data_IF_516997110063
#
_entry.id   IF_516997110063
#
_cell.length_a   1.000
_cell.length_b   1.000
_cell.length_c   1.000
_cell.angle_alpha   90.00
_cell.angle_beta   90.00
_cell.angle_gamma   90.00
#
_symmetry.space_group_name_H-M   'P 1'
#
loop_
_entity.id
_entity.type
_entity.pdbx_description
1 polymer ?
#
# COMPACT_ATOMS: atom_id res chain seq x y z
N UNK A 1 27.43 -1.27 0.89
CA UNK A 1 25.53 -0.95 0.77
C UNK A 1 25.38 -2.53 -0.12
N UNK A 2 24.17 -2.82 0.48
CA UNK A 2 24.17 -4.20 -0.44
C UNK A 2 22.52 -4.00 -0.79
N UNK A 3 22.33 -4.97 -2.42
CA UNK A 3 21.35 -4.29 -3.19
C UNK A 3 20.75 -5.20 -3.31
N UNK A 4 19.69 -5.77 -3.77
CA UNK A 4 18.95 -6.79 -3.77
C UNK A 4 18.09 -6.81 -4.80
N UNK A 5 18.11 -7.37 -5.93
CA UNK A 5 17.29 -7.10 -7.51
C UNK A 5 16.14 -7.92 -7.06
N UNK A 6 14.97 -7.52 -7.69
CA UNK A 6 13.90 -7.55 -7.53
C UNK A 6 12.60 -6.77 -8.91
N UNK A 7 11.49 -7.19 -9.26
CA UNK A 7 10.86 -6.50 -10.04
C UNK A 7 9.22 -6.77 -9.54
N UNK A 8 9.14 -5.68 -9.01
CA UNK A 8 6.68 -5.79 -8.56
C UNK A 8 5.97 -6.13 -9.25
N UNK A 9 6.21 -5.59 -10.66
CA UNK A 9 5.33 -6.24 -11.91
C UNK A 9 5.33 -7.12 -12.04
N UNK A 10 6.40 -8.13 -12.05
CA UNK A 10 6.35 -9.54 -12.02
C UNK A 10 6.80 -10.47 -11.09
N UNK A 11 6.40 -9.57 -9.90
CA UNK A 11 6.07 -10.36 -8.65
C UNK A 11 7.55 -11.14 -8.24
N UNK A 12 8.82 -10.76 -8.78
CA UNK A 12 9.64 -11.59 -8.46
C UNK A 12 10.45 -10.57 -7.08
N UNK A 13 10.57 -11.92 -5.70
CA UNK A 13 10.82 -11.33 -4.51
C UNK A 13 12.09 -12.25 -4.58
N UNK A 14 12.18 -13.07 -5.20
CA UNK A 14 13.18 -13.87 -5.00
C UNK A 14 13.99 -13.83 -3.94
N UNK A 15 14.98 -12.68 -4.01
CA UNK A 15 16.16 -12.17 -3.45
C UNK A 15 15.62 -11.55 -1.81
N UNK A 16 14.12 -11.73 -1.50
CA UNK A 16 13.93 -11.45 0.01
C UNK A 16 13.67 -12.15 0.74
N UNK A 17 13.63 -13.80 0.19
CA UNK A 17 13.56 -15.16 1.04
C UNK A 17 14.53 -15.73 2.11
N UNK A 18 13.59 -15.89 2.89
CA UNK A 18 14.36 -16.33 4.06
C UNK A 18 15.47 -15.35 5.10
N UNK A 19 15.14 -14.28 3.89
CA UNK A 19 16.36 -13.03 5.10
C UNK A 19 15.24 -12.71 6.29
N UNK A 20 15.90 -11.81 7.11
CA UNK A 20 15.39 -10.77 8.36
C UNK A 20 15.64 -9.64 8.85
N UNK A 21 14.52 -8.73 8.92
CA UNK A 21 15.30 -7.07 9.01
C UNK A 21 14.24 -6.68 10.24
N UNK A 22 15.05 -5.43 10.75
CA UNK A 22 14.31 -4.95 12.26
C UNK A 22 12.62 -4.19 11.33
N UNK A 23 13.24 -3.31 9.84
CA UNK A 23 12.20 -2.52 9.53
C UNK A 23 12.13 -2.43 7.82
N UNK A 24 11.16 -2.43 7.56
CA UNK A 24 11.05 -2.32 5.85
C UNK A 24 10.35 -0.95 5.89
N UNK A 25 10.97 -0.29 4.83
CA UNK A 25 10.57 1.10 4.40
C UNK A 25 10.06 0.87 3.07
N UNK A 26 8.98 0.83 2.81
CA UNK A 26 8.11 0.72 1.37
C UNK A 26 7.35 2.01 0.66
N UNK A 27 8.15 2.49 0.21
CA UNK A 27 8.18 4.34 -0.51
C UNK A 27 7.58 3.78 -2.18
N UNK A 28 7.66 3.01 -3.24
CA UNK A 28 7.18 2.75 -4.14
C UNK A 28 5.91 1.99 -4.19
N UNK A 29 4.44 2.59 -3.66
CA UNK A 29 3.54 1.96 -3.69
C UNK A 29 2.70 2.14 -4.45
N UNK A 30 2.34 2.65 -5.85
CA UNK A 30 1.96 3.12 -6.36
C UNK A 30 0.70 2.31 -7.09
N UNK A 31 1.42 0.89 -7.26
CA UNK A 31 0.19 -0.11 -7.67
C UNK A 31 0.00 -0.97 -6.33
N UNK A 32 -0.84 -1.70 -6.28
CA UNK A 32 -1.50 -1.97 -4.81
C UNK A 32 -0.72 -3.60 -4.39
N UNK A 33 -0.84 -4.45 -5.56
CA UNK A 33 -0.24 -5.68 -5.62
C UNK A 33 1.21 -5.51 -4.95
N UNK A 34 1.81 -4.41 -5.18
CA UNK A 34 3.36 -4.45 -5.13
C UNK A 34 3.37 -4.41 -3.26
N UNK A 35 2.31 -3.91 -2.90
CA UNK A 35 2.45 -3.63 -1.69
C UNK A 35 2.06 -5.01 -0.68
N UNK A 36 1.23 -5.71 -1.80
CA UNK A 36 -0.01 -6.62 -0.75
C UNK A 36 1.02 -7.88 -0.67
N UNK A 37 2.16 -8.11 -2.05
CA UNK A 37 2.91 -9.02 -2.61
C UNK A 37 4.03 -9.37 -1.57
N UNK A 38 4.76 -7.79 -1.70
CA UNK A 38 5.97 -7.50 -1.24
C UNK A 38 5.70 -8.02 1.22
N UNK A 39 4.66 -6.94 1.47
CA UNK A 39 3.97 -7.75 2.42
C UNK A 39 3.72 -8.99 2.71
N UNK A 40 3.15 -10.04 1.73
CA UNK A 40 2.91 -11.13 2.23
C UNK A 40 4.63 -12.08 1.96
N UNK A 41 5.00 -12.19 1.22
CA UNK A 41 6.82 -12.55 1.79
C UNK A 41 7.41 -12.22 2.53
N UNK A 42 7.46 -10.56 2.93
CA UNK A 42 7.96 -10.08 3.80
C UNK A 42 7.09 -10.84 5.11
N UNK A 43 6.27 -11.32 5.50
CA UNK A 43 5.51 -11.76 6.46
C UNK A 43 6.32 -12.47 7.37
N UNK A 44 6.42 -12.21 8.81
CA UNK A 44 7.35 -12.99 9.77
C UNK A 44 8.61 -12.88 9.74
N UNK A 45 9.25 -12.12 8.77
CA UNK A 45 10.66 -11.80 8.67
C UNK A 45 11.01 -10.40 8.59
N UNK A 46 10.16 -9.84 9.03
CA UNK A 46 10.09 -7.71 8.97
C UNK A 46 9.52 -7.82 10.67
N UNK A 47 10.29 -7.28 12.01
CA UNK A 47 9.56 -7.04 12.50
C UNK A 47 8.28 -5.57 12.63
N UNK A 48 8.81 -4.58 11.79
CA UNK A 48 7.67 -3.38 11.25
C UNK A 48 7.76 -3.11 9.54
N UNK A 49 6.75 -3.38 9.03
CA UNK A 49 6.27 -3.21 7.59
C UNK A 49 6.02 -1.23 7.75
N UNK A 50 5.96 -0.62 7.36
CA UNK A 50 5.93 0.62 7.17
C UNK A 50 5.76 1.49 5.44
N UNK A 51 4.17 1.12 5.14
CA UNK A 51 4.08 2.06 4.11
C UNK A 51 3.38 3.17 4.03
N UNK A 52 3.96 4.14 3.19
CA UNK A 52 3.99 5.37 2.69
C UNK A 52 2.77 5.42 2.15
N UNK A 53 1.82 6.35 2.46
CA UNK A 53 0.74 6.79 1.80
C UNK A 53 0.90 8.16 1.20
N UNK A 54 -0.46 8.41 0.80
CA UNK A 54 -0.83 9.90 0.52
C UNK A 54 -1.90 10.91 0.69
N UNK A 55 -1.88 11.90 1.09
CA UNK A 55 -3.08 12.76 1.53
C UNK A 55 -4.20 13.03 0.69
N UNK A 56 -3.81 12.25 -0.85
CA UNK A 56 -5.22 12.40 -1.95
C UNK A 56 -6.07 11.58 -1.41
N UNK A 57 -5.71 10.38 -0.21
CA UNK A 57 -6.85 9.27 -0.37
C UNK A 57 -8.06 9.67 0.25
N UNK A 58 -7.56 11.60 0.99
CA UNK A 58 -9.36 11.72 1.35
C UNK A 58 -10.23 12.50 0.08
N UNK A 59 -11.06 12.68 0.06
CA UNK A 59 -12.19 13.46 -0.76
C UNK A 59 -12.02 14.94 -1.39
N UNK A 60 -11.36 15.35 0.12
CA UNK A 60 -11.18 16.91 0.36
C UNK A 60 -9.98 17.23 1.43
N UNK A 61 -9.28 17.52 0.70
CA UNK A 61 -7.82 18.06 1.04
C UNK A 61 -7.62 19.63 1.70
N UNK A 62 -8.58 20.26 1.04
CA UNK A 62 -8.42 21.77 1.31
C UNK A 62 -9.00 22.03 2.50
N UNK A 63 -9.68 21.14 3.62
CA UNK A 63 -9.94 21.35 4.86
C UNK A 63 -8.62 21.27 5.84
N UNK A 64 -8.53 22.65 6.70
CA UNK A 64 -7.14 22.73 7.80
C UNK A 64 -7.84 21.91 8.40
N UNK A 65 -6.98 21.29 9.32
CA UNK A 65 -7.10 20.73 10.69
C UNK A 65 -7.98 19.33 10.52
N UNK A 66 -7.69 18.76 9.47
CA UNK A 66 -8.73 16.90 9.00
C UNK A 66 -7.49 16.16 9.84
N UNK A 67 -8.41 15.06 9.91
CA UNK A 67 -7.89 14.07 10.83
C UNK A 67 -8.07 12.49 10.27
N UNK A 68 -7.48 11.57 10.51
CA UNK A 68 -7.39 10.28 9.53
C UNK A 68 -8.85 9.98 9.61
N UNK A 69 -10.02 10.00 10.18
CA UNK A 69 -11.52 10.25 10.02
C UNK A 69 -12.01 10.89 9.19
N UNK A 70 -11.30 11.52 8.10
CA UNK A 70 -11.78 12.29 6.86
C UNK A 70 -12.31 11.46 5.96
N UNK A 71 -13.24 11.85 5.23
CA UNK A 71 -13.89 10.66 4.22
C UNK A 71 -13.00 10.72 2.96
N UNK A 72 -12.63 9.85 2.72
CA UNK A 72 -11.96 9.48 1.46
C UNK A 72 -12.51 9.04 0.29
N UNK A 73 -11.92 9.16 -0.42
CA UNK A 73 -12.15 9.21 -1.96
C UNK A 73 -13.16 7.57 -2.36
N UNK A 74 -13.93 7.25 -3.13
CA UNK A 74 -14.82 6.41 -2.95
C UNK A 74 -14.24 5.83 -4.84
N UNK A 75 -13.29 4.77 -4.31
CA UNK A 75 -12.27 4.53 -5.67
C UNK A 75 -12.84 2.89 -6.33
N UNK A 76 -13.67 2.52 -5.79
CA UNK A 76 -15.11 1.95 -6.77
C UNK A 76 -15.14 2.33 -7.98
N UNK A 77 -14.69 3.24 -8.30
CA UNK A 77 -15.22 4.06 -9.94
C UNK A 77 -14.16 4.20 -10.99
N UNK A 78 -12.51 4.22 -10.00
CA UNK A 78 -11.49 4.25 -10.14
C UNK A 78 -11.17 3.09 -11.23
N UNK A 79 -11.87 1.94 -12.27
CA UNK A 79 -11.66 0.82 -12.86
C UNK A 79 -12.48 0.85 -14.24
N UNK A 80 -11.30 1.18 -15.47
CA UNK A 80 -9.80 0.83 -15.41
C UNK A 80 -9.50 2.17 -15.58
N UNK A 81 -7.72 1.88 -15.55
CA UNK A 81 -7.10 2.95 -15.16
C UNK A 81 -6.93 4.07 -15.55
N UNK A 82 -7.59 5.18 -15.17
CA UNK A 82 -7.55 6.35 -15.19
C UNK A 82 -6.50 6.66 -15.75
N UNK A 83 -6.43 7.59 -17.53
CA UNK A 83 -5.56 8.12 -17.89
C UNK A 83 -4.92 9.61 -17.87
N UNK A 84 -5.91 10.16 -16.49
CA UNK A 84 -5.44 11.19 -15.43
C UNK A 84 -4.39 11.60 -14.69
N UNK A 85 -3.14 12.53 -15.10
CA UNK A 85 -2.23 12.59 -13.19
C UNK A 85 -3.60 12.62 -12.33
N UNK A 86 -4.01 13.49 -12.19
CA UNK A 86 -5.17 13.93 -10.94
C UNK A 86 -5.24 12.70 -10.33
N UNK A 87 -5.76 11.53 -10.71
CA UNK A 87 -6.07 10.53 -9.95
C UNK A 87 -5.21 9.24 -9.90
N UNK A 88 -3.92 9.74 -10.24
CA UNK A 88 -3.11 8.38 -9.80
C UNK A 88 -2.34 8.74 -8.21
N UNK A 89 -2.47 9.59 -7.43
CA UNK A 89 -2.59 9.76 -5.86
C UNK A 89 -3.59 9.14 -4.90
N UNK A 90 -4.63 9.78 -5.58
CA UNK A 90 -5.81 9.14 -4.70
C UNK A 90 -6.15 7.80 -4.51
N UNK A 91 -5.29 6.76 -6.15
CA UNK A 91 -5.74 5.55 -6.23
C UNK A 91 -4.64 4.68 -5.39
N UNK A 92 -3.22 5.00 -5.74
CA UNK A 92 -2.03 4.33 -4.67
C UNK A 92 -2.23 4.08 -3.63
N UNK A 93 -3.36 5.05 -2.79
CA UNK A 93 -3.56 4.69 -0.88
C UNK A 93 -5.16 4.22 -0.89
N UNK A 94 -5.77 3.94 -1.96
CA UNK A 94 -7.32 3.17 -1.85
C UNK A 94 -6.65 1.98 -2.06
N UNK A 95 -5.90 1.82 -2.78
CA UNK A 95 -5.83 0.62 -3.08
C UNK A 95 -5.19 -0.41 -1.94
N UNK A 96 -3.87 0.48 -1.32
CA UNK A 96 -3.26 -0.23 -0.41
C UNK A 96 -4.29 -0.39 0.92
N UNK A 97 -5.77 0.24 1.18
CA UNK A 97 -6.50 0.34 2.23
C UNK A 97 -7.75 -1.30 2.17
N UNK A 98 -7.47 -1.73 0.57
CA UNK A 98 -8.66 -2.81 0.75
C UNK A 98 -7.32 -4.21 0.77
N UNK A 99 -6.28 -4.04 0.84
CA UNK A 99 -5.04 -5.09 1.53
C UNK A 99 -5.13 -5.07 2.64
N UNK A 100 -5.56 -4.38 3.75
CA UNK A 100 -5.69 -4.24 5.01
C UNK A 100 -7.17 -4.72 5.52
N UNK A 101 -7.86 -3.82 4.73
CA UNK A 101 -9.22 -4.30 5.38
C UNK A 101 -9.86 -5.40 5.46
N UNK A 102 -9.17 -6.49 4.35
CA UNK A 102 -10.11 -7.81 4.12
C UNK A 102 -9.66 -8.80 5.14
N UNK A 103 -8.76 -8.35 6.89
CA UNK A 103 -8.26 -9.12 7.70
C UNK A 103 -9.31 -8.40 8.89
N UNK A 104 -10.02 -7.75 8.72
CA UNK A 104 -10.77 -7.28 10.39
C UNK A 104 -12.33 -8.32 10.01
N UNK A 105 -12.48 -9.53 9.38
CA UNK A 105 -13.67 -10.18 9.13
C UNK A 105 -13.63 -11.81 9.55
N UNK A 106 -12.69 -12.07 10.67
CA UNK A 106 -12.80 -13.15 11.26
C UNK A 106 -12.95 -13.08 12.97
N UNK A 107 -14.15 -13.33 13.36
CA UNK A 107 -14.35 -14.43 14.44
C UNK A 107 -14.48 -13.00 15.69
N UNK A 108 -15.85 -12.92 16.21
CA UNK A 108 -15.90 -12.50 17.72
C UNK A 108 -16.27 -13.72 18.10
N UNK A 109 -15.26 -13.60 19.97
CA UNK A 109 -15.57 -14.77 20.93
C UNK A 109 -16.75 -14.43 21.56
#
# INVERSE_FOLDING_TARGET
MEELLGDRDTNDYASLKGRQWDVCIDNPTTVPHWVRDAAAVLKGNVKQYIFISTISVYSDSSKPDSDESAPRENTQVLTPWPKHPRHYAPICAYMALKSVQRRRSASPI
#
